data_IF_125512571026
#
_entry.id   IF_125512571026
#
_cell.length_a   1.000
_cell.length_b   1.000
_cell.length_c   1.000
_cell.angle_alpha   90.00
_cell.angle_beta   90.00
_cell.angle_gamma   90.00
#
_symmetry.space_group_name_H-M   'P 1'
#
loop_
_entity.id
_entity.type
_entity.pdbx_description
1 polymer ?
#
# COMPACT_ATOMS: atom_id res chain seq x y z
N UNK A 1 7.19 -13.67 13.79
CA UNK A 1 7.19 -11.91 13.93
C UNK A 1 6.49 -11.63 13.01
N UNK A 2 5.05 -11.09 13.74
CA UNK A 2 4.31 -10.01 12.58
C UNK A 2 5.15 -8.79 11.82
N UNK A 3 5.00 -8.77 10.52
CA UNK A 3 5.93 -7.76 10.17
C UNK A 3 5.04 -6.84 10.31
N UNK A 4 5.56 -5.47 10.49
CA UNK A 4 5.70 -4.01 11.08
C UNK A 4 4.96 -3.54 10.06
N UNK A 5 5.67 -4.01 8.46
CA UNK A 5 5.04 -2.79 7.44
C UNK A 5 3.38 -2.62 6.96
N UNK A 6 2.39 -3.68 7.00
CA UNK A 6 0.87 -3.25 7.00
C UNK A 6 0.89 -2.73 7.95
N UNK A 7 1.01 -2.34 8.99
CA UNK A 7 0.67 -1.28 9.76
C UNK A 7 1.45 -0.16 9.87
N UNK A 8 2.34 -0.07 9.20
CA UNK A 8 2.78 1.77 8.83
C UNK A 8 2.48 1.80 7.91
N UNK A 9 1.60 0.45 6.68
CA UNK A 9 1.07 1.33 5.59
C UNK A 9 -0.39 2.07 6.25
N UNK A 10 -0.75 1.21 6.87
CA UNK A 10 -2.46 1.86 7.46
C UNK A 10 -2.05 3.01 8.30
N UNK A 11 -1.05 3.08 9.26
CA UNK A 11 -0.58 4.33 9.41
C UNK A 11 -0.19 5.86 9.05
N UNK A 12 0.38 5.54 7.73
CA UNK A 12 0.54 6.20 6.31
C UNK A 12 -0.39 6.62 5.56
N UNK A 13 -1.36 5.50 5.28
CA UNK A 13 -3.04 6.31 5.08
C UNK A 13 -3.55 6.78 5.78
N UNK A 14 -3.56 6.50 7.17
CA UNK A 14 -4.48 7.34 8.15
C UNK A 14 -4.07 8.71 8.75
N UNK A 15 -2.69 8.84 7.95
CA UNK A 15 -1.77 10.66 8.64
C UNK A 15 -1.87 10.76 7.39
N UNK A 16 -2.25 10.41 5.89
CA UNK A 16 -2.49 11.24 4.69
C UNK A 16 -3.17 12.20 4.36
N UNK A 17 -3.48 13.13 4.05
CA UNK A 17 -4.56 13.69 3.31
C UNK A 17 -4.35 14.03 1.88
N UNK A 18 -5.72 14.79 0.97
CA UNK A 18 -5.30 15.24 -0.33
C UNK A 18 -4.57 16.90 -0.47
N UNK A 19 -3.91 16.74 0.35
CA UNK A 19 -3.03 18.30 0.57
C UNK A 19 -1.48 17.95 0.15
N UNK A 20 -1.49 16.54 -0.20
CA UNK A 20 -0.09 15.77 -1.21
C UNK A 20 -0.42 15.60 -2.29
N UNK A 21 0.62 15.67 -3.21
CA UNK A 21 0.57 14.86 -4.53
C UNK A 21 -0.06 13.64 -4.50
N UNK A 22 -0.91 13.17 -5.41
CA UNK A 22 -1.01 11.45 -5.71
C UNK A 22 0.07 11.30 -5.89
N UNK A 23 1.60 11.59 -6.58
CA UNK A 23 2.46 11.08 -7.07
C UNK A 23 2.91 10.69 -5.82
N UNK A 24 3.11 11.71 -5.25
CA UNK A 24 4.26 11.60 -3.77
C UNK A 24 3.16 10.44 -2.59
N UNK A 25 2.24 10.73 -2.28
CA UNK A 25 1.81 9.44 -2.00
C UNK A 25 2.24 7.84 -2.20
N UNK A 26 1.84 8.03 -3.71
CA UNK A 26 2.05 6.99 -3.99
C UNK A 26 3.33 5.95 -4.29
N UNK A 27 4.30 7.19 -4.24
CA UNK A 27 5.97 7.11 -4.00
C UNK A 27 6.36 6.31 -2.55
N UNK A 28 5.71 6.94 -1.74
CA UNK A 28 6.06 6.61 -0.13
C UNK A 28 5.42 5.55 0.62
N UNK A 29 4.45 5.20 -0.16
CA UNK A 29 3.48 4.52 -0.02
C UNK A 29 4.34 2.61 -0.52
N UNK A 30 4.65 3.25 -1.98
CA UNK A 30 5.55 2.08 -2.23
C UNK A 30 6.86 1.66 -1.79
N UNK A 31 7.27 2.94 -1.20
CA UNK A 31 9.02 2.87 -0.16
C UNK A 31 8.50 2.27 0.85
N UNK A 32 7.23 2.32 1.30
CA UNK A 32 7.07 2.00 2.92
C UNK A 32 6.54 0.55 2.82
N UNK A 33 6.13 0.12 1.51
CA UNK A 33 6.11 -1.41 1.29
C UNK A 33 7.49 -1.86 1.15
N UNK A 34 8.14 -1.31 0.37
CA UNK A 34 9.39 -2.00 0.02
C UNK A 34 9.24 -3.53 -0.39
N UNK A 35 9.68 -4.39 0.08
CA UNK A 35 9.83 -5.90 -0.22
C UNK A 35 8.79 -6.60 0.12
N UNK A 36 7.41 -5.83 0.70
CA UNK A 36 6.29 -6.25 1.10
C UNK A 36 5.83 -7.37 0.23
N UNK A 37 5.36 -6.81 -1.25
CA UNK A 37 4.91 -7.06 -1.99
C UNK A 37 5.12 -8.63 -2.26
N UNK A 38 6.78 -8.82 -2.09
CA UNK A 38 7.74 -9.77 -3.14
C UNK A 38 7.39 -11.18 -1.66
N UNK A 39 7.06 -10.59 -0.46
CA UNK A 39 7.62 -11.40 0.61
C UNK A 39 5.84 -11.93 1.22
N UNK A 40 4.57 -11.33 0.78
CA UNK A 40 3.44 -11.61 0.42
C UNK A 40 3.15 -12.87 0.00
N UNK A 41 3.71 -12.84 -1.49
CA UNK A 41 3.22 -13.41 -2.50
C UNK A 41 4.50 -14.83 -2.32
N UNK A 42 5.46 -14.98 -1.80
CA UNK A 42 6.49 -15.74 -1.41
C UNK A 42 5.83 -17.49 -0.93
N UNK A 43 6.12 -18.06 -1.54
CA UNK A 43 5.57 -19.66 -1.18
C UNK A 43 5.58 -19.79 0.30
N UNK A 44 6.65 -19.13 0.94
CA UNK A 44 6.51 -19.41 2.60
C UNK A 44 5.78 -17.94 3.56
N UNK A 45 5.28 -17.46 2.28
CA UNK A 45 4.30 -16.39 2.99
C UNK A 45 2.58 -16.68 3.82
N UNK A 46 2.94 -16.13 5.15
CA UNK A 46 1.96 -16.30 6.32
C UNK A 46 0.85 -16.18 5.55
N UNK A 47 -0.48 -16.73 5.37
CA UNK A 47 -1.39 -16.48 5.10
C UNK A 47 -2.06 -15.13 5.71
N UNK A 48 -1.74 -15.12 6.64
CA UNK A 48 -2.68 -13.99 8.08
C UNK A 48 -1.88 -12.43 6.90
N UNK A 49 -0.32 -12.69 6.78
CA UNK A 49 0.07 -11.80 5.84
C UNK A 49 -0.17 -11.40 4.50
N UNK A 50 -0.72 -12.10 3.61
CA UNK A 50 -1.43 -11.69 2.50
C UNK A 50 -2.63 -11.44 2.98
N UNK A 51 -3.69 -12.09 3.84
CA UNK A 51 -4.86 -11.25 4.20
C UNK A 51 -4.91 -9.64 4.18
N UNK A 52 -3.80 -9.44 5.52
CA UNK A 52 -3.93 -8.04 5.63
C UNK A 52 -3.04 -7.30 4.83
N UNK A 53 -2.01 -7.47 4.06
CA UNK A 53 -2.22 -6.61 2.51
C UNK A 53 -2.98 -6.90 1.76
N UNK A 54 -3.68 -7.68 1.34
CA UNK A 54 -5.00 -7.68 0.36
C UNK A 54 -5.96 -6.41 0.64
N UNK A 55 -6.17 -6.41 2.41
CA UNK A 55 -7.00 -5.55 2.92
C UNK A 55 -6.67 -4.30 2.48
N UNK A 56 -5.22 -4.24 2.70
CA UNK A 56 -4.45 -2.54 2.87
C UNK A 56 -4.35 -2.11 1.53
N UNK A 57 -4.33 -2.95 0.31
CA UNK A 57 -4.49 -2.70 -1.24
C UNK A 57 -5.35 -1.75 -1.44
N UNK A 58 -6.96 -2.43 -0.56
CA UNK A 58 -8.12 -1.62 -1.81
C UNK A 58 -8.46 -0.45 -0.43
N UNK A 59 -7.19 -0.38 0.80
CA UNK A 59 -7.94 1.19 1.62
C UNK A 59 -7.73 2.35 1.00
N UNK A 60 -6.68 2.51 0.45
CA UNK A 60 -6.32 3.87 -0.65
C UNK A 60 -7.55 4.14 -1.08
N UNK A 61 -7.71 3.66 -1.85
CA UNK A 61 -9.29 3.72 -3.20
C UNK A 61 -10.34 4.16 -2.64
N UNK A 62 -10.88 3.47 -1.48
CA UNK A 62 -11.64 4.17 -0.42
C UNK A 62 -11.47 5.23 -0.09
N UNK A 63 -9.87 5.24 0.43
CA UNK A 63 -10.02 7.00 1.08
C UNK A 63 -9.63 8.17 -0.21
N UNK A 64 -10.06 7.83 -1.67
CA UNK A 64 -9.85 8.80 -2.49
C UNK A 64 -8.63 8.80 -2.93
N UNK A 65 -7.31 7.68 -2.61
CA UNK A 65 -6.20 7.83 -2.99
C UNK A 65 -6.62 6.76 -4.48
N UNK A 66 -7.45 7.44 -5.65
CA UNK A 66 -6.85 6.07 -6.94
C UNK A 66 -5.97 5.97 -7.23
N UNK A 67 -5.24 4.96 -7.67
CA UNK A 67 -4.30 4.55 -8.23
C UNK A 67 -3.75 5.43 -9.61
N UNK A 68 -2.98 5.86 -9.58
CA UNK A 68 -2.60 6.54 -11.03
C UNK A 68 -2.58 5.49 -12.34
N UNK A 69 -3.36 5.36 -13.12
CA UNK A 69 -3.07 4.56 -14.41
C UNK A 69 -2.86 5.12 -14.63
N UNK A 70 -1.01 4.50 -14.70
CA UNK A 70 -0.22 4.45 -15.97
C UNK A 70 -0.94 4.31 -17.20
N UNK A 71 -0.74 5.73 -17.85
CA UNK A 71 -1.47 6.23 -18.73
C UNK A 71 -3.18 6.38 -19.49
N UNK A 72 -3.82 7.40 -19.25
CA UNK A 72 -4.19 7.69 -20.47
C UNK A 72 -3.03 9.04 -21.15
N UNK A 73 -2.34 8.38 -22.02
CA UNK A 73 -1.40 8.92 -22.79
C UNK A 73 -3.06 9.38 -23.93
N UNK A 74 -3.65 10.90 -23.93
CA UNK A 74 -3.77 11.21 -25.21
C UNK A 74 -4.54 13.23 -24.85
#
# INVERSE_FOLDING_TARGET
MHDPRPAHLSDYLASTNDSIPHAEFWAEWDRTAGVLVDLVWSDDAAPELREAFTDLLASPDDAGWAVPDGQTQQ
#
